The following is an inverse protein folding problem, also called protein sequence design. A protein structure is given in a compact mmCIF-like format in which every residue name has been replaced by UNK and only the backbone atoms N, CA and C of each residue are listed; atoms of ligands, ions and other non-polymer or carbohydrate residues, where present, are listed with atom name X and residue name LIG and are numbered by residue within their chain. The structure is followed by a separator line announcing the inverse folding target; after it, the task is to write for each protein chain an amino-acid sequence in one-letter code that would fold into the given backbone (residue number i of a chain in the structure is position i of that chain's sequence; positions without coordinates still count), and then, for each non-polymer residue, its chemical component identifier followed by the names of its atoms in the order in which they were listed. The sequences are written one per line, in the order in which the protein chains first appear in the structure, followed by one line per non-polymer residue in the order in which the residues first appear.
data_IF_006179064931
#
_entry.id   IF_006179064931
#
_cell.length_a   1.000
_cell.length_b   1.000
_cell.length_c   1.000
_cell.angle_alpha   90.00
_cell.angle_beta   90.00
_cell.angle_gamma   90.00
#
_symmetry.space_group_name_H-M   'P 1'
#
loop_
_entity.id
_entity.type
_entity.pdbx_description
1 polymer ?
#
# COMPACT_ATOMS: atom_id res chain seq x y z
N UNK A 1 -0.35 9.13 27.37
CA UNK A 1 -1.80 9.90 26.93
C UNK A 1 -2.72 8.39 27.21
N UNK A 2 -3.48 8.39 27.69
CA UNK A 2 -4.97 7.70 28.16
C UNK A 2 -5.68 7.48 26.81
N UNK A 3 -5.55 6.26 26.48
CA UNK A 3 -6.92 5.70 25.08
C UNK A 3 -8.42 6.22 25.19
N UNK A 4 -9.00 6.60 26.80
CA UNK A 4 -9.81 7.00 26.75
C UNK A 4 -9.56 8.86 25.89
N UNK A 5 -8.33 9.49 26.02
CA UNK A 5 -8.57 11.01 25.58
C UNK A 5 -8.35 10.11 24.18
N UNK A 6 -8.24 9.69 23.30
CA UNK A 6 -8.07 9.24 21.98
C UNK A 6 -9.37 8.86 21.53
N UNK A 7 -10.40 8.12 22.31
CA UNK A 7 -11.44 8.05 21.92
C UNK A 7 -12.29 9.43 22.05
N UNK A 8 -12.20 10.05 22.94
CA UNK A 8 -12.96 11.09 23.27
C UNK A 8 -12.36 12.62 21.60
N UNK A 9 -11.39 12.42 21.76
CA UNK A 9 -10.26 13.33 20.05
C UNK A 9 -11.52 12.47 19.08
N UNK A 10 -11.76 11.54 18.86
CA UNK A 10 -12.13 10.91 17.79
C UNK A 10 -13.74 11.04 17.51
N UNK A 11 -14.36 11.04 18.49
CA UNK A 11 -15.56 11.40 18.57
C UNK A 11 -16.41 12.86 18.21
N UNK A 12 -15.56 13.41 18.74
CA UNK A 12 -15.23 15.03 18.75
C UNK A 12 -15.02 15.92 17.44
N UNK A 13 -14.25 14.98 16.71
CA UNK A 13 -13.72 15.62 15.69
C UNK A 13 -13.93 14.76 14.37
N UNK A 14 -14.62 13.83 14.61
CA UNK A 14 -15.31 12.77 13.65
C UNK A 14 -15.59 13.22 12.29
N UNK A 15 -15.89 14.55 12.03
CA UNK A 15 -16.56 14.77 10.54
C UNK A 15 -15.20 15.30 10.16
N UNK A 16 -14.27 16.10 10.52
CA UNK A 16 -13.11 16.39 10.14
C UNK A 16 -12.10 15.36 9.79
N UNK A 17 -11.93 14.28 10.64
CA UNK A 17 -11.31 13.08 10.35
C UNK A 17 -11.89 12.41 9.03
N UNK A 18 -13.59 12.06 9.25
CA UNK A 18 -14.01 11.84 7.99
C UNK A 18 -13.93 12.42 6.78
N UNK A 19 -13.87 13.89 6.73
CA UNK A 19 -13.53 14.77 5.41
C UNK A 19 -12.06 14.68 4.86
N UNK A 20 -10.80 14.62 5.87
CA UNK A 20 -10.00 13.91 5.47
C UNK A 20 -9.76 12.80 4.56
N UNK A 21 -10.08 11.88 5.54
CA UNK A 21 -10.12 10.65 5.13
C UNK A 21 -10.86 10.63 3.23
N UNK A 22 -12.15 11.01 2.81
CA UNK A 22 -12.38 11.15 1.72
C UNK A 22 -11.75 12.01 1.12
N UNK A 23 -10.69 13.29 1.22
CA UNK A 23 -9.77 13.79 0.20
C UNK A 23 -9.13 12.78 -0.09
N UNK A 24 -8.13 11.99 1.08
CA UNK A 24 -7.10 10.82 0.56
C UNK A 24 -7.41 10.12 -0.22
N UNK A 25 -8.72 9.25 -0.32
CA UNK A 25 -9.11 8.83 -1.22
C UNK A 25 -9.57 9.24 -2.78
N UNK A 26 -9.72 10.40 -2.51
CA UNK A 26 -10.23 11.00 -3.73
C UNK A 26 -8.96 11.61 -4.56
N UNK A 27 -7.55 11.93 -3.96
CA UNK A 27 -6.60 11.89 -4.25
C UNK A 27 -5.91 10.55 -4.64
N UNK A 28 -5.69 9.22 -3.58
CA UNK A 28 -5.40 8.48 -4.27
C UNK A 28 -6.23 7.12 -5.64
N UNK A 29 -7.36 8.06 -5.40
CA UNK A 29 -8.28 7.63 -7.05
C UNK A 29 -7.93 9.08 -8.22
N UNK A 30 -7.62 9.94 -7.64
CA UNK A 30 -6.98 11.01 -8.98
C UNK A 30 -5.72 10.32 -9.14
N UNK A 31 -4.70 9.70 -8.20
CA UNK A 31 -3.45 9.40 -8.72
C UNK A 31 -3.28 7.94 -9.73
N UNK A 32 -4.39 7.04 -9.70
CA UNK A 32 -4.82 6.06 -10.20
C UNK A 32 -5.13 6.41 -11.79
N UNK A 33 -6.22 7.34 -12.02
CA UNK A 33 -6.51 7.94 -12.88
C UNK A 33 -5.35 8.64 -13.83
N UNK A 34 -4.61 8.85 -13.71
CA UNK A 34 -3.00 9.87 -14.01
C UNK A 34 -1.94 8.81 -14.43
N UNK A 35 -2.21 6.88 -13.66
CA UNK A 35 -1.18 6.38 -13.74
C UNK A 35 -1.22 5.59 -15.23
N UNK A 36 -0.32 5.20 -15.95
CA UNK A 36 -0.92 4.67 -17.24
C UNK A 36 -1.04 2.92 -16.78
N UNK A 37 -1.87 2.69 -17.20
CA UNK A 37 -2.30 1.06 -17.23
C UNK A 37 -1.27 0.27 -17.57
N UNK A 38 -0.47 -0.39 -17.12
CA UNK A 38 0.20 -1.70 -17.42
C UNK A 38 0.35 -2.95 -17.01
N UNK A 39 0.31 -3.51 -18.38
CA UNK A 39 0.01 -5.18 -18.22
C UNK A 39 0.86 -5.92 -17.88
N UNK A 40 1.18 -7.14 -17.08
CA UNK A 40 2.67 -7.83 -16.59
C UNK A 40 2.01 -9.51 -16.84
N UNK A 41 2.71 -10.26 -17.61
CA UNK A 41 2.65 -11.60 -18.24
C UNK A 41 3.87 -12.63 -17.53
N UNK A 42 3.60 -13.77 -17.46
CA UNK A 42 4.99 -14.17 -16.99
C UNK A 42 5.18 -15.34 -17.44
N UNK A 43 5.62 -15.65 -17.67
CA UNK A 43 6.34 -17.55 -18.57
C UNK A 43 7.35 -17.68 -18.00
N UNK A 44 7.31 -19.79 -17.92
CA UNK A 44 8.29 -20.31 -16.94
C UNK A 44 9.54 -20.88 -18.16
N UNK A 45 10.73 -20.91 -18.41
CA UNK A 45 11.62 -21.66 -19.48
C UNK A 45 12.29 -23.04 -17.91
N UNK A 46 12.36 -23.83 -18.69
CA UNK A 46 13.13 -24.84 -18.35
C UNK A 46 14.26 -25.14 -18.55
N UNK A 47 15.63 -25.39 -17.58
CA UNK A 47 16.79 -25.79 -18.10
C UNK A 47 17.21 -27.08 -18.15
N UNK A 48 17.11 -27.65 -19.37
CA UNK A 48 17.34 -29.41 -18.92
C UNK A 48 19.19 -29.52 -19.75
N UNK A 49 19.56 -30.65 -18.93
CA UNK A 49 20.43 -31.11 -19.30
C UNK A 49 20.29 -32.48 -20.45
N UNK A 50 21.19 -33.03 -21.40
CA UNK A 50 20.80 -33.94 -21.72
C UNK A 50 22.05 -35.16 -21.59
N UNK A 51 21.77 -36.32 -20.75
CA UNK A 51 22.35 -37.11 -20.27
C UNK A 51 22.86 -38.18 -21.62
N UNK A 52 24.07 -38.20 -22.34
CA UNK A 52 23.80 -39.39 -23.28
C UNK A 52 23.87 -40.59 -22.46
N UNK A 53 22.78 -41.32 -22.95
CA UNK A 53 22.60 -43.05 -22.56
C UNK A 53 23.74 -43.97 -22.76
N UNK A 54 24.67 -43.41 -21.40
CA UNK A 54 25.56 -44.81 -21.55
C UNK A 54 25.11 -45.93 -21.37
N UNK A 55 24.99 -46.94 -21.34
CA UNK A 55 24.45 -48.40 -20.74
C UNK A 55 24.56 -48.53 -19.41
N UNK A 56 25.30 -47.57 -18.48
CA UNK A 56 25.38 -48.21 -17.22
C UNK A 56 24.25 -47.02 -16.30
N UNK A 57 23.45 -46.94 -16.28
CA UNK A 57 23.07 -45.82 -16.06
C UNK A 57 22.84 -45.54 -14.19
N UNK A 58 23.96 -44.79 -13.83
CA UNK A 58 24.57 -44.42 -12.52
C UNK A 58 24.02 -43.36 -12.50
N UNK A 59 23.26 -43.17 -11.32
CA UNK A 59 22.24 -41.81 -10.81
C UNK A 59 23.25 -41.07 -10.09
N UNK A 60 24.58 -40.83 -10.18
CA UNK A 60 25.86 -39.95 -9.98
C UNK A 60 25.65 -39.25 -11.30
N UNK A 61 25.28 -39.77 -12.83
CA UNK A 61 24.69 -38.58 -13.67
C UNK A 61 24.02 -37.80 -14.04
N UNK A 62 22.90 -38.24 -13.40
CA UNK A 62 21.64 -37.56 -13.39
C UNK A 62 21.81 -36.50 -11.71
N UNK A 63 22.63 -36.96 -11.11
CA UNK A 63 22.65 -36.04 -10.02
C UNK A 63 23.54 -34.92 -10.68
N UNK A 64 24.51 -35.05 -11.42
CA UNK A 64 25.85 -34.09 -12.21
C UNK A 64 25.34 -33.03 -12.82
N UNK A 65 24.08 -33.73 -13.88
CA UNK A 65 23.53 -33.39 -15.03
C UNK A 65 22.51 -31.89 -14.31
N UNK A 66 21.77 -32.82 -13.16
CA UNK A 66 20.82 -31.64 -12.63
C UNK A 66 21.49 -30.26 -11.81
N UNK A 67 22.38 -30.97 -11.64
CA UNK A 67 23.63 -29.81 -10.89
C UNK A 67 24.29 -28.64 -12.06
N UNK A 68 24.70 -29.24 -12.79
CA UNK A 68 25.06 -28.63 -14.12
C UNK A 68 23.70 -27.77 -14.51
N UNK A 69 22.35 -28.22 -14.79
CA UNK A 69 21.51 -27.33 -15.01
C UNK A 69 21.03 -26.02 -14.22
N UNK A 70 20.94 -26.11 -12.86
CA UNK A 70 21.21 -25.62 -12.19
C UNK A 70 21.77 -24.60 -12.12
N UNK A 71 22.94 -24.49 -12.37
CA UNK A 71 24.09 -23.60 -12.33
C UNK A 71 24.15 -23.08 -13.32
N UNK A 72 23.85 -23.74 -14.96
CA UNK A 72 23.28 -23.02 -15.48
C UNK A 72 21.83 -22.15 -15.94
N UNK A 73 21.07 -22.44 -15.28
CA UNK A 73 19.97 -21.90 -15.30
C UNK A 73 20.12 -20.31 -14.68
N UNK A 74 20.86 -20.40 -13.60
CA UNK A 74 21.45 -19.26 -12.90
C UNK A 74 22.28 -18.38 -13.85
N UNK A 75 23.36 -18.64 -14.70
CA UNK A 75 24.31 -17.72 -15.73
C UNK A 75 23.49 -17.36 -16.70
N UNK A 76 22.36 -18.48 -17.32
CA UNK A 76 21.59 -18.16 -18.16
C UNK A 76 20.45 -16.84 -17.74
N UNK A 77 20.10 -16.29 -17.17
CA UNK A 77 19.22 -15.21 -16.27
C UNK A 77 19.61 -13.89 -16.98
N UNK A 78 20.57 -13.65 -17.63
CA UNK A 78 21.97 -12.41 -17.98
C UNK A 78 21.13 -12.51 -19.63
N UNK A 79 21.39 -13.83 -20.06
CA UNK A 79 20.90 -13.69 -21.78
C UNK A 79 19.10 -13.46 -21.94
N UNK A 80 18.83 -14.29 -21.00
CA UNK A 80 17.13 -13.51 -21.36
C UNK A 80 16.77 -12.07 -20.96
N UNK A 81 17.58 -11.02 -20.38
CA UNK A 81 17.52 -9.64 -20.58
C UNK A 81 18.54 -8.74 -21.33
N UNK A 82 19.08 -9.47 -22.15
CA UNK A 82 20.26 -9.33 -23.20
C UNK A 82 19.61 -8.19 -24.12
N UNK A 83 20.66 -7.08 -24.70
CA UNK A 83 20.04 -6.77 -25.85
C UNK A 83 19.61 -7.38 -27.34
N UNK A 84 20.59 -8.33 -27.12
CA UNK A 84 20.91 -9.27 -28.29
C UNK A 84 19.41 -10.29 -28.39
N UNK A 85 18.78 -10.37 -27.50
CA UNK A 85 17.12 -11.22 -27.14
C UNK A 85 16.00 -10.02 -27.53
N UNK A 86 16.33 -8.90 -26.85
CA UNK A 86 15.66 -7.78 -27.07
C UNK A 86 15.04 -7.81 -28.40
N UNK A 87 16.10 -7.48 -29.22
CA UNK A 87 16.47 -6.84 -30.65
C UNK A 87 15.91 -7.81 -31.53
N UNK A 88 16.02 -9.16 -31.13
CA UNK A 88 15.32 -10.27 -31.77
C UNK A 88 13.85 -10.14 -31.56
N UNK A 89 13.41 -10.12 -30.14
CA UNK A 89 11.63 -9.63 -29.85
C UNK A 89 11.47 -8.73 -30.62
N UNK A 90 12.08 -7.72 -30.77
CA UNK A 90 11.40 -6.48 -31.27
C UNK A 90 11.43 -6.74 -32.95
N UNK A 91 11.93 -7.33 -33.41
CA UNK A 91 12.51 -7.83 -34.73
C UNK A 91 10.90 -8.56 -35.33
N UNK A 92 10.78 -9.54 -34.46
CA UNK A 92 10.00 -10.67 -35.02
C UNK A 92 8.26 -10.06 -33.97
N UNK A 93 8.50 -9.16 -33.45
CA UNK A 93 6.83 -8.95 -32.93
C UNK A 93 6.44 -7.22 -33.56
N UNK A 94 7.62 -6.77 -34.11
CA UNK A 94 7.20 -5.19 -34.90
C UNK A 94 7.07 -4.51 -33.74
N UNK A 95 8.14 -4.64 -32.93
CA UNK A 95 7.40 -3.48 -31.75
C UNK A 95 8.69 -2.15 -32.01
N UNK A 96 7.79 -0.98 -31.91
CA UNK A 96 8.36 0.37 -32.58
C UNK A 96 8.72 0.98 -30.98
N UNK A 97 10.03 0.33 -30.04
CA UNK A 97 10.90 0.81 -29.12
C UNK A 97 12.72 -0.14 -29.22
N UNK A 98 13.03 0.72 -28.61
CA UNK A 98 14.49 0.62 -28.50
C UNK A 98 14.97 -1.09 -27.45
N UNK A 99 15.83 -2.13 -28.18
CA UNK A 99 16.16 -2.48 -27.29
C UNK A 99 16.52 -2.90 -25.82
N UNK A 100 17.05 -1.22 -25.41
CA UNK A 100 17.20 -1.38 -24.12
C UNK A 100 15.65 -0.90 -23.42
N UNK A 101 14.56 -0.30 -24.27
CA UNK A 101 13.46 0.39 -23.61
C UNK A 101 12.79 -1.22 -23.15
N UNK A 102 13.08 -2.46 -24.24
CA UNK A 102 12.44 -3.53 -24.15
C UNK A 102 13.01 -4.09 -22.88
N UNK A 103 14.74 -4.25 -22.83
CA UNK A 103 15.48 -5.06 -21.97
C UNK A 103 14.64 -4.42 -20.47
N UNK A 104 14.45 -3.08 -20.21
CA UNK A 104 13.93 -2.80 -18.71
C UNK A 104 12.77 -3.09 -18.54
N UNK A 105 12.15 -3.38 -19.44
CA UNK A 105 10.75 -4.04 -19.27
C UNK A 105 10.23 -5.57 -19.29
N UNK A 106 11.98 -6.16 -19.16
CA UNK A 106 11.82 -7.80 -19.21
C UNK A 106 12.28 -7.80 -17.91
N UNK A 107 11.46 -8.89 -17.12
CA UNK A 107 12.83 -9.17 -15.68
C UNK A 107 12.76 -10.92 -16.16
N UNK A 108 14.19 -11.42 -15.41
CA UNK A 108 14.15 -13.07 -15.62
C UNK A 108 14.93 -13.06 -14.18
N UNK A 109 14.37 -13.92 -13.53
CA UNK A 109 14.73 -14.99 -12.43
C UNK A 109 14.77 -16.00 -12.18
N UNK A 110 15.57 -16.75 -11.51
CA UNK A 110 16.12 -17.94 -11.12
C UNK A 110 15.75 -18.35 -9.74
N UNK A 111 14.95 -19.05 -9.38
CA UNK A 111 15.01 -19.31 -8.03
C UNK A 111 16.02 -20.56 -7.75
N UNK A 112 16.52 -20.23 -5.99
CA UNK A 112 18.20 -21.23 -5.48
C UNK A 112 17.46 -22.31 -5.54
N UNK A 113 18.66 -23.17 -5.96
CA UNK A 113 18.21 -24.23 -6.97
C UNK A 113 17.81 -25.04 -7.73
N UNK A 114 16.96 -24.03 -8.35
CA UNK A 114 15.83 -24.43 -9.43
C UNK A 114 16.40 -24.45 -11.01
N UNK A 115 15.78 -25.56 -11.58
CA UNK A 115 16.00 -25.64 -13.04
C UNK A 115 15.10 -24.94 -13.90
N UNK A 116 14.28 -23.47 -13.26
CA UNK A 116 13.20 -23.23 -14.02
C UNK A 116 13.92 -21.44 -14.25
N UNK A 117 13.59 -21.20 -15.04
CA UNK A 117 13.88 -19.31 -14.97
C UNK A 117 12.66 -19.17 -15.75
N UNK A 118 12.03 -18.30 -14.52
CA UNK A 118 10.53 -17.11 -14.66
C UNK A 118 11.01 -16.04 -15.53
N UNK A 119 9.86 -15.72 -16.72
CA UNK A 119 10.30 -14.48 -17.36
C UNK A 119 8.88 -14.11 -17.04
N UNK A 120 9.34 -12.52 -16.98
CA UNK A 120 8.19 -11.16 -16.33
C UNK A 120 8.45 -10.31 -17.54
N UNK A 121 7.06 -10.00 -18.59
CA UNK A 121 7.37 -9.21 -19.25
C UNK A 121 6.23 -8.21 -18.90
N UNK A 122 6.27 -6.64 -18.99
CA UNK A 122 5.77 -5.78 -19.01
C UNK A 122 5.23 -4.76 -20.15
N UNK A 123 4.13 -4.53 -20.98
CA UNK A 123 3.75 -3.80 -21.60
C UNK A 123 2.19 -3.13 -21.42
N UNK A 124 1.93 -2.60 -22.51
CA UNK A 124 0.98 -1.38 -22.92
C UNK A 124 -0.92 -2.16 -22.40
N UNK A 125 -0.74 -3.14 -22.98
CA UNK A 125 -1.74 -4.20 -23.72
C UNK A 125 -0.81 -5.72 -23.23
N UNK A 126 -2.13 -6.50 -22.96
CA UNK A 126 -1.84 -7.83 -22.60
C UNK A 126 -1.67 -8.91 -23.53
N UNK A 127 -2.09 -8.32 -24.48
CA UNK A 127 -1.50 -9.36 -26.05
C UNK A 127 -0.19 -9.38 -25.88
N UNK A 128 0.36 -7.90 -25.75
CA UNK A 128 1.89 -7.57 -25.90
C UNK A 128 2.64 -7.90 -24.82
N UNK A 129 2.35 -7.69 -23.75
CA UNK A 129 3.09 -8.15 -22.44
C UNK A 129 2.87 -10.02 -22.74
N UNK A 130 1.70 -10.91 -22.91
CA UNK A 130 2.06 -11.96 -23.02
C UNK A 130 2.94 -12.72 -24.45
N UNK A 131 2.87 -12.07 -25.74
CA UNK A 131 3.94 -12.08 -26.67
C UNK A 131 5.12 -11.95 -26.21
N UNK A 132 5.83 -10.97 -25.86
CA UNK A 132 6.92 -10.61 -25.31
C UNK A 132 7.77 -11.70 -24.18
N UNK A 133 6.95 -11.93 -23.26
CA UNK A 133 7.13 -12.79 -22.39
C UNK A 133 7.73 -14.28 -22.94
N UNK A 134 6.52 -14.89 -23.91
CA UNK A 134 6.76 -16.10 -24.54
C UNK A 134 7.85 -15.69 -25.92
N UNK A 135 7.79 -15.11 -26.59
CA UNK A 135 8.85 -14.79 -27.39
C UNK A 135 10.62 -14.76 -26.80
N UNK A 136 10.62 -13.99 -25.88
CA UNK A 136 11.82 -13.95 -24.81
C UNK A 136 12.53 -15.06 -24.48
N UNK A 137 11.64 -16.12 -24.62
CA UNK A 137 12.14 -17.47 -23.81
C UNK A 137 12.39 -18.26 -25.01
N UNK A 138 11.39 -18.05 -26.19
CA UNK A 138 11.99 -18.77 -27.55
C UNK A 138 12.92 -18.21 -28.29
N UNK A 139 13.39 -16.53 -28.05
CA UNK A 139 14.77 -16.22 -28.63
C UNK A 139 15.54 -16.31 -27.56
N UNK A 140 15.89 -16.62 -26.75
CA UNK A 140 16.86 -16.99 -25.33
C UNK A 140 17.13 -18.25 -25.94
N UNK A 141 16.21 -19.26 -25.98
CA UNK A 141 16.63 -20.35 -26.37
C UNK A 141 17.60 -20.79 -27.45
N UNK A 142 17.27 -19.88 -28.66
CA UNK A 142 17.79 -19.93 -29.89
C UNK A 142 19.59 -18.99 -29.51
N UNK A 143 19.47 -18.65 -28.24
CA UNK A 143 20.98 -17.52 -28.21
C UNK A 143 21.44 -18.56 -27.33
N UNK A 144 21.28 -18.92 -26.35
CA UNK A 144 21.84 -19.72 -25.55
C UNK A 144 22.72 -21.59 -26.88
N UNK A 145 21.38 -21.31 -27.90
CA UNK A 145 22.07 -22.96 -28.32
C UNK A 145 23.17 -22.23 -29.03
N UNK A 146 23.45 -21.06 -29.42
CA UNK A 146 24.41 -20.48 -30.38
C UNK A 146 25.61 -20.04 -29.37
N UNK A 147 25.28 -19.62 -28.34
CA UNK A 147 26.25 -19.27 -27.15
C UNK A 147 26.84 -20.92 -26.75
N UNK A 148 26.17 -21.84 -26.22
CA UNK A 148 26.62 -23.02 -26.29
C UNK A 148 27.65 -24.30 -27.15
N UNK A 149 26.78 -23.87 -28.48
CA UNK A 149 27.22 -24.77 -29.52
C UNK A 149 26.43 -26.04 -29.92
N UNK A 150 26.02 -25.82 -30.80
CA UNK A 150 24.86 -26.53 -31.56
C UNK A 150 24.98 -28.33 -30.64
N UNK A 151 26.04 -29.04 -30.51
CA UNK A 151 26.17 -30.02 -30.03
C UNK A 151 26.15 -30.36 -28.08
N UNK A 152 25.86 -29.30 -27.78
CA UNK A 152 25.65 -28.64 -26.17
C UNK A 152 24.74 -29.83 -25.42
N UNK A 153 24.73 -30.52 -24.38
CA UNK A 153 23.75 -30.79 -23.77
C UNK A 153 22.90 -30.06 -23.01
N UNK A 154 23.02 -28.88 -22.81
CA UNK A 154 22.19 -28.00 -22.58
C UNK A 154 21.13 -27.47 -23.33
N UNK A 155 20.11 -27.32 -23.04
CA UNK A 155 19.23 -26.85 -23.70
C UNK A 155 17.74 -26.04 -22.95
N UNK A 156 17.27 -25.02 -23.24
CA UNK A 156 16.30 -24.38 -23.08
C UNK A 156 15.14 -24.93 -23.44
N UNK A 157 13.82 -25.08 -22.67
CA UNK A 157 12.86 -25.31 -23.42
C UNK A 157 11.54 -24.58 -22.52
N UNK A 158 10.79 -24.16 -23.33
CA UNK A 158 9.12 -23.38 -22.58
C UNK A 158 9.29 -24.44 -22.03
N UNK A 159 8.68 -24.47 -20.54
CA UNK A 159 7.65 -25.00 -19.47
C UNK A 159 6.39 -24.40 -19.54
N UNK A 160 5.97 -23.39 -18.93
CA UNK A 160 4.69 -22.64 -19.28
C UNK A 160 4.46 -21.63 -19.47
N UNK A 161 3.73 -21.53 -20.63
CA UNK A 161 3.88 -19.83 -21.70
C UNK A 161 3.18 -19.30 -20.77
N UNK A 162 3.38 -17.79 -21.21
CA UNK A 162 2.18 -16.72 -20.76
C UNK A 162 0.73 -17.19 -21.42
N UNK A 163 -0.25 -17.12 -20.06
CA UNK A 163 -1.56 -16.61 -21.05
C UNK A 163 -2.00 -15.72 -20.29
N UNK A 164 -3.03 -15.33 -21.26
CA UNK A 164 -4.08 -14.04 -21.52
C UNK A 164 -5.06 -14.25 -19.32
N UNK A 165 -4.99 -15.03 -18.99
CA UNK A 165 -5.82 -15.51 -17.90
C UNK A 165 -4.97 -15.41 -16.59
N UNK A 166 -3.64 -15.18 -17.07
CA UNK A 166 -2.71 -14.90 -16.01
C UNK A 166 -1.95 -13.69 -15.90
N UNK A 167 -2.34 -12.82 -16.92
CA UNK A 167 -1.92 -11.11 -17.16
C UNK A 167 -2.39 -10.43 -15.88
N UNK A 168 -1.42 -9.91 -15.30
CA UNK A 168 -1.95 -8.61 -14.27
C UNK A 168 -1.82 -7.31 -14.61
N UNK A 169 -3.07 -7.03 -14.56
CA UNK A 169 -3.26 -5.11 -14.28
C UNK A 169 -2.39 -4.39 -13.66
N UNK A 170 -1.96 -3.12 -13.86
CA UNK A 170 -1.06 -2.90 -12.68
C UNK A 170 -1.23 -0.74 -13.04
N UNK A 171 -1.23 -0.05 -12.26
CA UNK A 171 -1.56 -0.13 -11.17
C UNK A 171 -3.18 -0.86 -10.43
N UNK A 172 -2.70 -1.35 -9.41
CA UNK A 172 -4.57 -2.12 -9.07
C UNK A 172 -5.33 -1.50 -7.75
N UNK A 173 -6.58 -0.76 -8.48
CA UNK A 173 -6.75 0.07 -7.67
C UNK A 173 -6.66 -0.30 -6.22
N UNK A 174 -7.28 -0.99 -5.61
CA UNK A 174 -7.52 -1.46 -4.52
C UNK A 174 -5.36 -1.03 -3.59
N UNK A 175 -4.81 -0.79 -4.20
CA UNK A 175 -3.82 -0.77 -3.86
C UNK A 175 -3.72 1.36 -3.22
N UNK A 176 -3.84 1.41 -4.47
CA UNK A 176 -4.22 3.45 -4.35
C UNK A 176 -4.91 4.01 -3.44
N UNK A 177 -6.47 3.48 -3.44
CA UNK A 177 -7.60 3.60 -2.48
C UNK A 177 -7.34 3.33 -0.85
N UNK A 178 -6.28 1.84 -0.65
CA UNK A 178 -5.78 1.68 0.91
C UNK A 178 -4.98 2.71 0.80
N UNK A 179 -4.24 3.14 -0.29
CA UNK A 179 -2.65 3.64 0.66
C UNK A 179 -3.33 5.54 0.71
N UNK A 180 -4.32 5.69 -0.30
CA UNK A 180 -5.28 6.73 0.00
C UNK A 180 -5.85 6.82 1.08
N UNK A 181 -6.51 5.96 1.64
CA UNK A 181 -7.24 5.75 2.69
C UNK A 181 -6.31 5.80 4.21
N UNK A 182 -5.51 4.95 3.97
CA UNK A 182 -4.19 5.09 5.22
C UNK A 182 -3.77 6.91 5.17
N UNK A 183 -3.16 6.84 3.89
CA UNK A 183 -2.55 8.45 4.19
C UNK A 183 -4.01 9.82 4.97
N UNK A 184 -5.11 9.45 4.44
CA UNK A 184 -6.16 10.43 4.68
C UNK A 184 -6.55 10.16 6.07
N UNK A 185 -6.47 9.23 6.68
CA UNK A 185 -6.62 8.71 8.10
C UNK A 185 -5.31 9.38 8.94
N UNK A 186 -4.28 9.05 8.67
CA UNK A 186 -3.15 9.75 9.52
C UNK A 186 -2.74 11.31 9.36
N UNK A 187 -3.31 11.44 8.01
CA UNK A 187 -3.57 13.07 8.05
C UNK A 187 -4.47 14.22 8.92
N UNK A 188 -6.19 13.07 8.50
CA UNK A 188 -6.86 13.28 9.86
C UNK A 188 -6.70 13.27 11.03
N UNK A 189 -6.04 12.70 11.83
CA UNK A 189 -5.28 12.71 12.76
C UNK A 189 -4.52 14.01 13.42
N UNK A 190 -3.41 13.96 12.40
CA UNK A 190 -2.69 15.37 12.72
C UNK A 190 -3.25 16.59 12.87
N UNK A 191 -4.26 16.82 11.64
CA UNK A 191 -5.33 17.84 11.65
C UNK A 191 -5.88 18.36 12.50
N UNK A 192 -6.57 17.21 13.15
CA UNK A 192 -7.31 16.88 14.57
C UNK A 192 -6.79 17.27 15.59
N UNK A 193 -5.86 16.74 15.90
CA UNK A 193 -4.55 16.90 16.91
C UNK A 193 -3.94 18.50 16.76
N UNK A 194 -3.50 19.18 15.84
CA UNK A 194 -3.69 20.45 15.76
C UNK A 194 -4.56 21.54 16.04
N UNK A 195 -5.60 20.92 16.02
CA UNK A 195 -7.04 21.97 15.99
C UNK A 195 -7.30 21.36 17.22
N UNK A 196 -7.26 20.77 18.00
CA UNK A 196 -7.16 20.55 19.44
C UNK A 196 -6.72 21.09 20.64
N UNK A 197 -5.15 21.11 19.95
CA UNK A 197 -4.22 22.39 20.67
C UNK A 197 -4.68 23.79 20.80
N UNK A 198 -4.68 23.96 19.28
CA UNK A 198 -5.27 25.31 18.81
C UNK A 198 -6.73 26.28 19.46
N UNK A 199 -7.42 25.12 19.71
CA UNK A 199 -8.75 25.48 20.56
C UNK A 199 -8.55 25.56 22.11
N UNK A 200 -8.44 26.77 21.94
CA UNK A 200 -8.55 27.46 23.83
C UNK A 200 -9.93 27.48 23.92
N UNK A 201 -10.65 26.77 23.65
CA UNK A 201 -12.64 27.20 24.24
C UNK A 201 -12.77 26.24 25.41
N UNK A 202 -13.26 26.81 26.13
CA UNK A 202 -13.84 26.08 27.39
C UNK A 202 -14.41 25.26 27.18
N UNK A 203 -14.96 23.91 27.80
CA UNK A 203 -15.96 23.32 26.50
C UNK A 203 -16.73 22.24 27.93
N UNK A 204 -16.02 21.86 28.74
CA UNK A 204 -16.51 21.08 30.04
C UNK A 204 -15.96 21.50 31.28
N UNK A 205 -17.04 21.34 32.13
CA UNK A 205 -16.71 21.97 33.87
C UNK A 205 -14.95 21.54 34.53
N UNK A 206 -14.27 20.02 33.33
CA UNK A 206 -13.18 19.98 34.10
C UNK A 206 -12.00 20.33 33.26
N UNK A 207 -12.53 20.91 32.25
CA UNK A 207 -11.64 22.04 31.78
C UNK A 207 -11.15 23.33 32.58
N UNK A 208 -11.95 23.70 33.30
CA UNK A 208 -12.48 24.54 34.09
C UNK A 208 -11.65 24.49 35.20
N UNK A 209 -11.35 23.63 35.87
CA UNK A 209 -11.09 23.31 37.25
C UNK A 209 -9.18 22.74 36.85
N UNK A 210 -8.92 22.25 35.55
CA UNK A 210 -7.62 22.34 35.42
C UNK A 210 -6.94 23.68 34.74
N UNK A 211 -7.52 24.63 34.58
CA UNK A 211 -6.69 25.76 34.59
C UNK A 211 -7.19 26.85 35.80
N UNK A 212 -7.59 26.92 36.17
CA UNK A 212 -8.10 27.70 37.65
C UNK A 212 -8.21 26.85 38.93
N UNK A 213 -7.24 27.30 39.85
CA UNK A 213 -6.84 26.37 41.12
C UNK A 213 -7.99 27.26 41.98
N UNK A 214 -9.19 27.35 41.83
CA UNK A 214 -10.48 27.43 42.26
C UNK A 214 -11.13 26.17 42.03
N UNK A 215 -12.24 26.53 43.62
CA UNK A 215 -13.46 25.63 43.40
C UNK A 215 -14.46 26.19 42.58
N UNK A 216 -14.95 25.34 41.98
CA UNK A 216 -16.36 25.69 40.84
C UNK A 216 -17.48 25.84 42.14
N UNK A 217 -18.39 27.43 42.15
CA UNK A 217 -18.71 27.34 42.81
C UNK A 217 -20.65 26.75 42.66
N UNK A 218 -20.84 27.04 41.71
CA UNK A 218 -22.06 26.78 40.32
C UNK A 218 -21.84 26.30 39.13
N UNK A 219 -22.46 25.36 38.12
CA UNK A 219 -22.36 25.26 37.01
C UNK A 219 -24.07 26.27 36.44
N UNK A 220 -24.37 27.30 35.73
CA UNK A 220 -25.52 27.66 35.15
C UNK A 220 -25.87 27.42 33.99
N UNK A 221 -26.75 25.94 33.83
CA UNK A 221 -27.34 25.79 32.52
C UNK A 221 -27.70 26.64 31.59
N UNK A 222 -27.26 27.27 30.31
CA UNK A 222 -27.88 27.70 29.18
C UNK A 222 -29.07 27.62 28.96
N UNK A 223 -30.10 28.56 29.51
CA UNK A 223 -31.25 28.43 28.75
C UNK A 223 -31.59 30.27 28.30
N UNK A 224 -33.03 29.73 28.02
CA UNK A 224 -33.91 31.35 27.12
C UNK A 224 -34.45 32.10 28.74
N UNK A 225 -34.37 31.80 29.96
CA UNK A 225 -34.72 32.66 31.07
C UNK A 225 -33.17 33.31 31.50
N UNK A 226 -32.12 32.77 31.16
CA UNK A 226 -30.68 33.11 31.52
C UNK A 226 -29.94 34.37 30.82
N UNK A 227 -31.10 33.66 29.58
CA UNK A 227 -30.39 34.71 28.64
C UNK A 227 -31.19 35.82 28.54
N UNK A 228 -32.17 36.22 28.81
CA UNK A 228 -33.04 37.11 28.91
C UNK A 228 -33.10 38.33 30.31
N UNK A 229 -31.63 37.91 31.51
CA UNK A 229 -31.74 38.18 32.11
C UNK A 229 -33.23 38.64 33.51
N UNK A 230 -33.77 37.41 33.14
CA UNK A 230 -35.37 37.67 33.90
C UNK A 230 -34.77 37.20 35.60
N UNK A 231 -35.11 37.98 35.96
CA UNK A 231 -35.69 37.54 37.88
C UNK A 231 -36.72 36.49 38.02
N UNK A 232 -37.35 36.12 37.16
CA UNK A 232 -38.43 35.25 37.18
C UNK A 232 -37.97 33.34 36.69
N UNK A 233 -37.16 32.59 37.33
CA UNK A 233 -37.41 31.46 37.16
C UNK A 233 -38.31 30.39 37.60
N UNK A 234 -39.49 31.00 37.52
CA UNK A 234 -40.85 29.74 37.95
C UNK A 234 -40.37 28.35 36.93
N UNK A 235 -40.56 28.90 35.38
CA UNK A 235 -40.83 27.70 34.68
C UNK A 235 -39.54 27.08 34.37
N UNK A 236 -38.78 27.56 34.67
CA UNK A 236 -36.83 26.79 34.62
C UNK A 236 -35.91 26.18 36.15
N UNK A 237 -36.63 25.63 36.30
CA UNK A 237 -36.51 24.39 37.88
C UNK A 237 -34.83 24.39 37.95
N UNK A 238 -34.16 24.05 36.62
CA UNK A 238 -32.92 23.98 36.85
C UNK A 238 -31.90 24.97 36.77
N UNK A 239 -32.17 26.13 36.05
CA UNK A 239 -31.58 27.24 36.55
C UNK A 239 -31.98 27.96 37.85
N UNK A 240 -33.26 27.76 38.09
CA UNK A 240 -33.93 28.27 40.04
C UNK A 240 -32.38 27.33 41.01
N UNK A 241 -32.19 26.17 40.74
CA UNK A 241 -32.04 25.49 41.38
C UNK A 241 -30.11 25.86 41.27
N UNK A 242 -29.70 26.27 40.17
CA UNK A 242 -28.31 25.74 40.11
C UNK A 242 -28.05 27.41 40.38
N UNK A 243 -28.93 28.19 40.64
CA UNK A 243 -28.79 29.93 41.39
C UNK A 243 -28.89 29.30 42.91
N UNK A 244 -29.68 28.42 43.64
CA UNK A 244 -30.00 28.53 45.13
C UNK A 244 -27.91 27.96 45.20
N UNK A 245 -27.90 26.54 44.57
CA UNK A 245 -26.82 26.05 44.78
C UNK A 245 -25.32 26.99 45.16
N UNK A 246 -25.44 28.22 44.08
CA UNK A 246 -24.24 29.74 43.83
C UNK A 246 -24.52 30.54 45.43
N UNK A 247 -25.86 30.57 45.73
CA UNK A 247 -26.12 31.39 46.64
C UNK A 247 -25.58 30.45 47.86
N UNK A 248 -25.35 29.38 48.13
CA UNK A 248 -25.27 28.69 49.54
C UNK A 248 -23.45 28.43 49.21
N UNK A 249 -23.23 27.92 48.50
CA UNK A 249 -21.74 28.01 48.22
C UNK A 249 -20.86 29.50 48.30
N UNK A 250 -21.33 30.21 47.69
CA UNK A 250 -21.16 31.82 47.90
C UNK A 250 -21.03 31.73 49.62
N UNK A 251 -22.30 31.79 49.56
CA UNK A 251 -21.82 32.23 51.47
C UNK A 251 -20.98 31.10 52.59
N UNK A 252 -20.68 29.85 52.24
CA UNK A 252 -19.35 28.93 52.54
C UNK A 252 -18.59 29.51 52.19
N UNK A 253 -18.19 30.06 50.63
CA UNK A 253 -16.71 30.41 50.63
C UNK A 253 -16.37 32.27 51.04
N UNK A 254 -17.67 32.87 51.59
CA UNK A 254 -16.92 33.90 52.38
C UNK A 254 -17.25 33.94 53.55
N UNK A 255 -17.32 32.90 54.76
CA UNK A 255 -17.15 32.48 56.15
C UNK A 255 -16.14 32.15 56.13
N UNK A 256 -15.28 31.51 55.26
CA UNK A 256 -14.19 30.10 55.33
C UNK A 256 -13.10 31.60 55.01
N UNK A 257 -13.26 32.68 54.46
CA UNK A 257 -11.98 33.95 54.16
C UNK A 257 -12.18 34.68 55.43
N UNK A 258 -13.03 34.44 55.88
CA UNK A 258 -13.46 35.83 56.88
C UNK A 258 -12.83 34.87 58.62
N UNK A 259 -11.83 34.30 58.51
CA UNK A 259 -11.34 32.84 59.71
C UNK A 259 -9.76 33.31 59.40
#
# INVERSE_FOLDING_TARGET
MKFTNFVKLTRRRLVTILLCTLLGVAAGVGLLLTTPATYTASATAYVRVSVASSTNGSTDNYYSASQLASQKAKAFVTVFTSQTVAQQVIHDLGLSMTPDALASNITASNEANSLTIKVTATADSADTARNIANSVISESAKQVKNLEGEKSPVQVVMMTPADLSQVKKAPSPAKYVIAGLLAGILLGYVVAGIRQLTDRRVHTVHDVTDRVDKPILATIPTSSTVAAISTDFTDDFRAAEAIRKLRTNLRYAMIDNSS
#
